data_IF_855913431829
#
_entry.id   IF_855913431829
#
_cell.length_a   1.000
_cell.length_b   1.000
_cell.length_c   1.000
_cell.angle_alpha   90.00
_cell.angle_beta   90.00
_cell.angle_gamma   90.00
#
_symmetry.space_group_name_H-M   'P 1'
#
loop_
_entity.id
_entity.type
_entity.pdbx_description
1 polymer ?
#
# COMPACT_ATOMS: atom_id res chain seq x y z
N UNK A 1 15.11 12.51 13.23
CA UNK A 1 15.24 14.10 13.24
C UNK A 1 13.99 14.49 14.47
N UNK A 2 15.12 15.66 14.91
CA UNK A 2 14.15 15.63 16.43
C UNK A 2 12.34 16.79 16.26
N UNK A 3 11.90 16.12 17.26
CA UNK A 3 10.44 17.35 16.73
C UNK A 3 10.43 18.64 17.33
N UNK A 4 11.42 19.12 17.55
CA UNK A 4 11.66 20.36 17.85
C UNK A 4 12.16 21.00 16.29
N UNK A 5 12.98 20.37 15.90
CA UNK A 5 13.00 20.21 13.97
C UNK A 5 12.25 20.56 13.20
N UNK A 6 10.97 19.32 13.53
CA UNK A 6 9.54 19.37 12.62
C UNK A 6 9.01 20.38 12.94
N UNK A 7 8.77 21.08 14.08
CA UNK A 7 8.16 22.45 15.18
C UNK A 7 8.51 23.67 14.01
N UNK A 8 10.08 23.55 14.43
CA UNK A 8 10.54 25.30 13.57
C UNK A 8 10.23 25.01 11.97
N UNK A 9 10.23 24.02 11.39
CA UNK A 9 10.32 24.01 9.67
C UNK A 9 8.64 24.31 9.39
N UNK A 10 7.74 23.24 10.12
CA UNK A 10 6.08 24.17 10.29
C UNK A 10 5.82 25.11 10.80
N UNK A 11 6.55 25.96 11.53
CA UNK A 11 6.13 27.23 12.07
C UNK A 11 7.05 28.52 10.75
N UNK A 12 8.14 28.20 10.00
CA UNK A 12 8.23 28.80 9.05
C UNK A 12 7.63 28.72 7.59
N UNK A 13 7.10 27.18 7.54
CA UNK A 13 6.43 27.19 6.49
C UNK A 13 4.65 27.85 6.79
N UNK A 14 4.16 28.17 7.57
CA UNK A 14 3.14 29.09 7.86
C UNK A 14 3.43 30.17 8.06
N UNK A 15 4.73 30.71 8.69
CA UNK A 15 4.74 32.28 8.17
C UNK A 15 5.00 32.81 6.48
N UNK A 16 5.54 31.67 5.75
CA UNK A 16 5.86 31.72 4.62
C UNK A 16 3.97 32.23 3.67
N UNK A 17 3.40 31.23 4.09
CA UNK A 17 2.24 31.48 3.83
C UNK A 17 1.47 32.18 4.30
N UNK A 18 1.68 33.02 5.27
CA UNK A 18 1.03 34.10 5.68
C UNK A 18 1.49 35.56 4.85
N UNK A 19 2.74 35.68 4.68
CA UNK A 19 3.27 36.20 3.69
C UNK A 19 2.44 36.31 2.47
N UNK A 20 2.59 34.99 1.70
CA UNK A 20 2.13 35.15 0.23
C UNK A 20 1.05 35.53 0.08
N UNK A 21 -0.10 34.96 1.55
CA UNK A 21 -1.61 35.40 1.51
C UNK A 21 -2.02 37.31 1.31
N UNK A 22 -0.71 37.83 2.30
CA UNK A 22 -0.75 38.70 2.38
C UNK A 22 -0.36 39.89 1.06
N UNK A 23 0.53 38.84 0.39
CA UNK A 23 1.12 39.63 -1.31
C UNK A 23 -0.15 39.45 -2.10
N UNK A 24 -0.50 38.03 -2.24
CA UNK A 24 -1.42 38.22 -3.07
C UNK A 24 -2.87 38.77 -2.66
N UNK A 25 -3.03 39.15 -1.67
CA UNK A 25 -4.06 40.13 -1.20
C UNK A 25 -3.73 41.72 -1.46
N UNK A 26 -2.82 42.08 -1.66
CA UNK A 26 -2.07 43.46 -2.09
C UNK A 26 -1.74 43.55 -3.64
N UNK A 27 -1.26 42.38 -4.29
CA UNK A 27 -1.64 42.20 -5.61
C UNK A 27 -2.85 42.88 -6.62
N UNK A 28 -3.50 43.25 -6.01
CA UNK A 28 -4.74 44.56 -6.62
C UNK A 28 -4.75 45.58 -5.73
N UNK A 29 -4.57 45.69 -4.28
CA UNK A 29 -4.52 46.96 -3.49
C UNK A 29 -6.48 46.88 -3.07
N UNK A 30 -6.96 46.12 -3.43
CA UNK A 30 -8.41 46.79 -3.14
C UNK A 30 -9.29 45.36 -2.53
N UNK A 31 -9.96 45.65 -1.81
CA UNK A 31 -10.60 44.60 -1.21
C UNK A 31 -11.95 43.96 -2.30
N UNK A 32 -12.05 42.87 -2.58
CA UNK A 32 -13.32 42.03 -3.81
C UNK A 32 -14.76 42.78 -3.00
N UNK A 33 -14.85 43.21 -4.10
CA UNK A 33 -16.05 44.32 -4.01
C UNK A 33 -17.58 42.94 -3.11
N UNK A 34 -18.10 44.04 -2.50
CA UNK A 34 -19.36 42.71 -1.55
C UNK A 34 -20.13 41.84 -2.92
N UNK A 35 -20.56 41.99 -3.85
CA UNK A 35 -20.93 41.57 -4.99
C UNK A 35 -19.34 40.24 -4.99
N UNK A 36 -18.46 40.44 -5.87
CA UNK A 36 -17.39 39.36 -6.22
C UNK A 36 -17.35 38.64 -4.79
N UNK A 37 -17.63 38.93 -3.13
CA UNK A 37 -16.97 38.21 -2.22
C UNK A 37 -18.58 36.86 -1.83
N UNK A 38 -19.65 37.90 -2.49
CA UNK A 38 -20.80 36.97 -2.50
C UNK A 38 -20.70 36.12 -3.72
N UNK A 39 -20.25 36.19 -4.47
CA UNK A 39 -20.64 35.31 -5.62
C UNK A 39 -19.01 34.21 -5.49
N UNK A 40 -18.10 34.62 -4.97
CA UNK A 40 -17.46 33.59 -4.56
C UNK A 40 -17.58 32.65 -3.12
N UNK A 41 -17.98 33.18 -2.41
CA UNK A 41 -18.57 32.08 -1.32
C UNK A 41 -20.03 31.56 -2.20
N UNK A 42 -20.70 32.18 -2.89
CA UNK A 42 -21.50 30.83 -3.60
C UNK A 42 -21.28 29.74 -4.12
N UNK A 43 -19.89 29.74 -4.98
CA UNK A 43 -19.12 29.04 -6.34
C UNK A 43 -18.70 28.48 -5.21
N UNK A 44 -17.61 28.79 -3.91
CA UNK A 44 -17.37 27.95 -2.65
C UNK A 44 -18.43 27.20 -2.38
N UNK A 45 -19.18 27.24 -1.28
CA UNK A 45 -20.48 26.96 -1.15
C UNK A 45 -20.76 25.84 -1.94
N UNK A 46 -21.14 25.73 -3.11
CA UNK A 46 -21.36 25.06 -4.10
C UNK A 46 -20.40 24.03 -4.54
N UNK A 47 -18.83 24.37 -4.76
CA UNK A 47 -18.30 23.19 -4.66
C UNK A 47 -18.13 22.18 -3.32
N UNK A 48 -18.07 23.04 -2.20
CA UNK A 48 -17.98 22.12 -0.91
C UNK A 48 -19.20 20.97 -1.29
N UNK A 49 -20.35 21.32 -1.38
CA UNK A 49 -21.39 20.49 -1.77
C UNK A 49 -21.59 19.25 -2.28
N UNK A 50 -20.65 19.84 -3.74
CA UNK A 50 -20.39 18.54 -4.69
C UNK A 50 -19.14 17.73 -3.67
N UNK A 51 -18.49 18.83 -3.50
CA UNK A 51 -16.82 17.48 -2.54
C UNK A 51 -17.87 16.64 -1.19
N UNK A 52 -18.73 17.41 -0.41
CA UNK A 52 -18.96 16.18 0.64
C UNK A 52 -20.35 15.55 -0.24
N UNK A 53 -20.78 15.76 -1.17
CA UNK A 53 -22.05 14.71 -1.98
C UNK A 53 -20.86 13.11 -2.33
N UNK A 54 -19.99 13.77 -3.34
CA UNK A 54 -18.85 12.85 -3.61
C UNK A 54 -18.04 12.16 -2.51
N UNK A 55 -17.48 12.61 -1.65
CA UNK A 55 -17.20 11.88 -0.63
C UNK A 55 -17.86 10.67 -0.21
N UNK A 56 -19.76 11.44 0.33
CA UNK A 56 -20.50 10.05 0.73
C UNK A 56 -20.42 8.92 0.01
N UNK A 57 -20.54 9.18 -1.65
CA UNK A 57 -21.14 8.11 -2.50
C UNK A 57 -19.49 7.29 -2.43
N UNK A 58 -18.11 7.30 -2.33
CA UNK A 58 -16.99 7.40 -1.87
C UNK A 58 -17.14 5.73 -0.65
N UNK A 59 -17.75 6.80 0.48
CA UNK A 59 -18.21 6.20 1.32
C UNK A 59 -18.75 5.07 1.60
N UNK A 60 -19.90 5.03 0.28
CA UNK A 60 -20.86 4.02 0.57
C UNK A 60 -20.33 2.74 0.04
N UNK A 61 -19.50 3.11 -1.33
CA UNK A 61 -18.75 2.14 -2.16
C UNK A 61 -17.50 1.50 -1.10
N UNK A 62 -17.18 2.33 -0.55
CA UNK A 62 -15.94 1.54 0.73
C UNK A 62 -16.72 0.38 1.23
N UNK A 63 -18.11 0.94 1.76
CA UNK A 63 -18.73 0.13 2.96
C UNK A 63 -19.54 -1.33 2.16
N UNK A 64 -19.48 -1.07 1.34
CA UNK A 64 -19.77 -2.12 0.48
C UNK A 64 -18.89 -3.11 0.20
N UNK A 65 -17.74 -2.60 -0.48
CA UNK A 65 -16.59 -3.35 -0.90
C UNK A 65 -16.02 -3.63 0.25
N UNK A 66 -16.06 -3.56 1.97
CA UNK A 66 -15.36 -4.13 2.79
C UNK A 66 -16.70 -5.15 3.27
N UNK A 67 -17.82 -5.13 3.06
CA UNK A 67 -18.91 -6.30 3.47
C UNK A 67 -18.83 -7.31 2.19
N UNK A 68 -18.21 -6.59 1.18
CA UNK A 68 -17.71 -8.10 -0.11
C UNK A 68 -16.60 -8.77 0.99
N UNK A 69 -15.85 -8.12 1.07
CA UNK A 69 -14.32 -8.56 1.75
C UNK A 69 -14.48 -9.72 2.82
N UNK A 70 -15.73 -8.84 3.98
CA UNK A 70 -16.12 -9.76 4.64
C UNK A 70 -16.84 -11.58 4.24
N UNK A 71 -17.55 -11.03 3.23
CA UNK A 71 -18.18 -12.49 2.65
C UNK A 71 -17.30 -13.63 2.61
N UNK A 72 -15.86 -13.08 1.55
CA UNK A 72 -15.49 -13.51 0.65
C UNK A 72 -13.91 -14.33 1.58
N UNK A 73 -14.01 -13.47 2.60
CA UNK A 73 -12.84 -14.16 4.10
C UNK A 73 -13.70 -15.58 4.11
N UNK A 74 -15.21 -15.26 4.35
CA UNK A 74 -16.10 -16.30 5.00
C UNK A 74 -15.72 -17.18 4.01
N UNK A 75 -16.07 -17.14 2.95
CA UNK A 75 -16.07 -18.08 1.89
C UNK A 75 -15.31 -19.32 2.32
N UNK A 76 -13.51 -18.27 2.13
CA UNK A 76 -12.23 -18.91 2.07
C UNK A 76 -11.90 -19.56 2.72
N UNK A 77 -12.57 -18.92 4.06
CA UNK A 77 -12.51 -20.08 5.27
C UNK A 77 -13.34 -21.78 5.44
N UNK A 78 -14.43 -21.42 4.60
CA UNK A 78 -15.41 -22.67 4.63
C UNK A 78 -14.82 -23.30 3.24
N UNK A 79 -14.04 -22.78 2.42
CA UNK A 79 -13.67 -23.60 1.21
C UNK A 79 -12.05 -23.82 1.79
N UNK A 80 -11.59 -23.66 2.60
CA UNK A 80 -10.49 -24.06 3.46
C UNK A 80 -10.77 -25.22 4.51
N UNK A 81 -11.49 -25.06 4.73
CA UNK A 81 -12.20 -26.34 5.90
C UNK A 81 -13.09 -27.36 4.95
N UNK A 82 -13.39 -26.93 3.91
CA UNK A 82 -13.97 -28.17 2.82
C UNK A 82 -12.62 -28.80 2.30
N UNK A 83 -12.10 -28.37 1.75
CA UNK A 83 -10.68 -28.70 1.26
C UNK A 83 -10.15 -29.75 1.71
N UNK A 84 -9.92 -29.76 3.28
CA UNK A 84 -9.25 -30.83 3.89
C UNK A 84 -7.85 -30.94 4.00
N UNK A 85 -7.10 -29.86 2.80
CA UNK A 85 -5.72 -29.47 3.11
C UNK A 85 -5.66 -29.14 4.63
N UNK A 86 -5.16 -29.52 5.45
CA UNK A 86 -4.21 -29.22 6.87
C UNK A 86 -3.02 -28.26 6.07
N UNK A 87 -2.83 -27.59 6.57
CA UNK A 87 -1.36 -27.00 6.14
C UNK A 87 -0.21 -28.38 6.93
N UNK A 88 0.40 -28.36 6.37
CA UNK A 88 1.41 -28.92 6.90
C UNK A 88 2.20 -29.22 8.15
N UNK A 89 1.91 -29.54 9.26
CA UNK A 89 2.15 -29.17 10.61
C UNK A 89 3.55 -29.05 10.32
N UNK A 90 4.79 -29.38 9.77
CA UNK A 90 5.97 -29.25 9.15
C UNK A 90 6.70 -28.02 8.95
N UNK A 91 5.81 -27.20 8.10
CA UNK A 91 5.86 -25.97 7.44
C UNK A 91 6.29 -24.66 8.43
N UNK A 92 6.53 -24.66 9.94
CA UNK A 92 6.58 -23.73 10.89
C UNK A 92 8.45 -23.47 9.83
N UNK A 93 8.54 -22.38 10.30
CA UNK A 93 9.87 -21.72 9.51
C UNK A 93 11.12 -21.92 9.99
N UNK A 94 11.11 -23.80 10.35
CA UNK A 94 13.07 -24.00 10.55
C UNK A 94 13.40 -24.30 9.46
N UNK A 95 14.53 -23.45 9.26
CA UNK A 95 15.61 -23.56 8.95
C UNK A 95 15.68 -24.72 8.09
N UNK A 96 15.44 -25.22 6.93
CA UNK A 96 15.33 -26.62 6.50
C UNK A 96 17.57 -26.41 6.65
N UNK A 97 17.85 -27.62 7.74
CA UNK A 97 18.91 -27.79 8.28
C UNK A 97 19.74 -28.92 7.47
N UNK A 98 19.52 -28.71 5.76
CA UNK A 98 19.68 -29.66 4.66
C UNK A 98 21.52 -29.59 5.02
N UNK A 99 22.03 -30.63 5.17
CA UNK A 99 23.77 -30.83 5.18
C UNK A 99 24.17 -30.45 3.72
N UNK A 100 25.16 -29.68 4.05
CA UNK A 100 25.72 -28.92 2.78
C UNK A 100 26.03 -29.93 1.77
N UNK A 101 26.37 -31.44 2.01
CA UNK A 101 26.36 -32.24 0.44
C UNK A 101 24.95 -32.49 0.17
N UNK A 102 23.33 -32.75 0.81
CA UNK A 102 22.59 -33.12 0.53
C UNK A 102 22.14 -31.82 -0.01
N UNK A 103 22.20 -30.66 0.43
CA UNK A 103 22.19 -29.22 -0.88
C UNK A 103 22.37 -29.32 -2.36
N UNK A 104 23.74 -29.77 -1.88
CA UNK A 104 24.69 -30.20 -3.39
C UNK A 104 24.22 -31.19 -4.55
N UNK A 105 23.82 -32.37 -3.75
CA UNK A 105 22.74 -33.01 -4.50
C UNK A 105 21.29 -32.91 -5.11
N UNK A 106 20.48 -32.10 -4.54
CA UNK A 106 19.49 -31.90 -4.68
C UNK A 106 19.70 -30.38 -5.64
N UNK A 107 20.63 -29.71 -5.66
CA UNK A 107 20.65 -28.63 -6.88
C UNK A 107 21.13 -29.62 -8.34
N UNK A 108 22.24 -30.80 -8.13
CA UNK A 108 22.49 -31.26 -9.13
C UNK A 108 21.44 -32.46 -10.49
N UNK A 109 20.09 -32.98 -8.84
CA UNK A 109 19.05 -33.00 -9.30
C UNK A 109 18.05 -32.39 -10.09
N UNK A 110 17.77 -31.08 -9.51
CA UNK A 110 16.72 -30.40 -10.02
C UNK A 110 17.56 -29.40 -11.38
N UNK A 111 18.96 -29.64 -11.52
CA UNK A 111 19.49 -28.92 -12.82
C UNK A 111 18.68 -28.84 -14.12
N UNK A 112 18.32 -27.64 -14.23
CA UNK A 112 17.61 -27.30 -15.69
C UNK A 112 17.86 -28.00 -17.13
N UNK A 113 19.30 -28.20 -17.30
CA UNK A 113 20.35 -28.98 -18.34
C UNK A 113 19.30 -30.33 -18.44
N UNK A 114 18.82 -31.05 -16.96
CA UNK A 114 18.37 -32.41 -16.92
C UNK A 114 16.69 -32.37 -17.22
N UNK A 115 16.27 -31.18 -16.86
CA UNK A 115 14.89 -31.04 -17.34
C UNK A 115 14.55 -30.53 -18.30
N UNK A 116 15.38 -30.38 -19.71
CA UNK A 116 14.40 -29.24 -20.56
C UNK A 116 14.37 -27.69 -20.17
N UNK A 117 15.15 -27.00 -19.25
CA UNK A 117 14.90 -26.09 -18.69
C UNK A 117 13.32 -25.62 -18.54
N UNK A 118 12.33 -26.72 -17.96
CA UNK A 118 11.17 -26.83 -17.30
C UNK A 118 11.07 -25.32 -16.42
N UNK A 119 9.93 -24.69 -16.39
CA UNK A 119 9.40 -23.67 -14.91
C UNK A 119 9.68 -23.88 -13.80
N UNK A 120 9.69 -25.26 -13.43
CA UNK A 120 9.46 -25.73 -12.05
C UNK A 120 10.83 -25.90 -12.00
N UNK A 121 12.18 -26.50 -12.84
CA UNK A 121 13.52 -26.71 -12.42
C UNK A 121 14.05 -25.55 -12.52
N UNK A 122 13.71 -24.66 -13.05
CA UNK A 122 14.60 -23.41 -12.73
C UNK A 122 14.41 -22.70 -11.56
N UNK A 123 12.96 -22.67 -10.76
CA UNK A 123 12.42 -22.13 -9.97
C UNK A 123 13.10 -23.31 -8.43
N UNK A 124 13.01 -23.95 -8.82
CA UNK A 124 13.95 -25.35 -8.11
C UNK A 124 15.35 -25.12 -7.39
N UNK A 125 16.04 -24.51 -8.79
CA UNK A 125 17.47 -24.64 -8.97
C UNK A 125 17.96 -22.62 -8.06
N UNK A 126 16.91 -22.28 -8.44
CA UNK A 126 17.41 -20.65 -8.01
C UNK A 126 17.29 -20.39 -6.56
N UNK A 127 15.92 -20.98 -5.99
CA UNK A 127 15.91 -21.41 -4.68
C UNK A 127 17.06 -22.33 -3.96
N UNK A 128 17.16 -23.22 -4.39
CA UNK A 128 18.08 -23.81 -3.58
C UNK A 128 19.29 -23.35 -3.80
N UNK A 129 20.22 -22.32 -5.04
CA UNK A 129 21.35 -21.94 -4.91
C UNK A 129 20.83 -20.66 -3.36
N UNK A 130 19.81 -20.20 -3.35
CA UNK A 130 19.47 -19.19 -2.68
C UNK A 130 19.95 -19.52 -1.25
N UNK A 131 19.41 -20.88 -0.80
CA UNK A 131 19.78 -21.38 0.07
C UNK A 131 21.18 -21.83 0.27
N UNK A 132 21.96 -22.04 -0.27
CA UNK A 132 23.31 -21.88 -0.32
C UNK A 132 23.99 -20.77 -0.25
N UNK A 133 23.55 -19.74 -0.75
CA UNK A 133 24.46 -18.63 -0.13
C UNK A 133 24.41 -17.92 1.02
N UNK A 134 23.11 -17.59 1.53
CA UNK A 134 22.45 -17.27 2.92
C UNK A 134 23.33 -18.03 4.02
N UNK A 135 24.29 -19.25 3.79
CA UNK A 135 24.71 -19.82 4.84
C UNK A 135 26.36 -19.84 4.62
#
# INVERSE_FOLDING_TARGET
>A
MSSVQTKAHLQAYIDRLHVQLDEARNETGRPPTYRAMREQIRSLTAANEIVRQAARVFEEEVASLQLRIIGLKGDLVAAKAASGIRKPAHLNDAELNVKPDMLARLIRLAHPDKHGNSQASNEATAWLLAQRTSR
#
